data_IF_731403210825
#
_entry.id   IF_731403210825
#
_cell.length_a   1.000
_cell.length_b   1.000
_cell.length_c   1.000
_cell.angle_alpha   90.00
_cell.angle_beta   90.00
_cell.angle_gamma   90.00
#
_symmetry.space_group_name_H-M   'P 1'
#
loop_
_entity.id
_entity.type
_entity.pdbx_description
1 polymer ?
#
# COMPACT_ATOMS: atom_id res chain seq x y z
N UNK A 1 -2.62 -0.15 12.51
CA UNK A 1 -1.91 1.35 12.72
C UNK A 1 -0.83 0.33 13.27
N UNK A 2 -0.25 0.23 11.70
CA UNK A 2 1.29 -0.56 11.88
C UNK A 2 2.42 0.25 10.67
N UNK A 3 3.44 0.73 10.75
CA UNK A 3 4.35 1.46 9.98
C UNK A 3 4.74 0.26 9.10
N UNK A 4 4.76 0.32 7.62
CA UNK A 4 4.78 -0.48 6.63
C UNK A 4 5.92 -0.19 6.35
N UNK A 5 7.23 -1.16 5.69
CA UNK A 5 8.01 -1.10 5.04
C UNK A 5 7.85 -0.70 3.75
N UNK A 6 8.83 0.63 3.42
CA UNK A 6 9.20 0.86 1.77
C UNK A 6 10.22 0.33 1.35
N UNK A 7 9.55 -0.31 -0.14
CA UNK A 7 10.12 -0.97 -1.09
C UNK A 7 11.09 -0.17 -1.81
N UNK A 8 12.43 -0.32 -1.76
CA UNK A 8 13.50 0.42 -2.51
C UNK A 8 13.52 -0.34 -3.65
N UNK A 9 14.06 0.68 -4.88
CA UNK A 9 14.77 -0.02 -5.92
C UNK A 9 16.06 -1.13 -6.07
N UNK A 10 16.18 -2.13 -6.40
CA UNK A 10 15.17 -2.92 -7.59
C UNK A 10 14.45 -3.50 -6.92
N UNK A 11 13.22 -3.13 -6.96
CA UNK A 11 12.71 -4.52 -6.43
C UNK A 11 11.20 -4.77 -7.61
N UNK A 12 10.57 -5.95 -8.04
CA UNK A 12 10.12 -6.62 -8.92
C UNK A 12 8.37 -5.76 -8.54
N UNK A 13 8.34 -5.83 -7.52
CA UNK A 13 7.16 -5.53 -7.10
C UNK A 13 6.11 -4.00 -7.48
N UNK A 14 7.55 -3.43 -7.09
CA UNK A 14 7.80 -1.24 -7.92
C UNK A 14 7.01 -1.09 -9.24
N UNK A 15 6.82 -2.87 -9.82
CA UNK A 15 6.88 -2.87 -11.59
C UNK A 15 5.80 -2.96 -11.51
N UNK A 16 4.99 -3.41 -10.97
CA UNK A 16 3.39 -3.99 -11.25
C UNK A 16 2.11 -2.81 -11.18
N UNK A 17 1.65 -2.95 -12.18
CA UNK A 17 0.30 -1.80 -12.42
C UNK A 17 -0.57 -2.59 -11.29
N UNK A 18 -0.62 -1.39 -10.74
CA UNK A 18 -1.85 -1.45 -9.55
C UNK A 18 -3.31 -1.90 -10.29
N UNK A 19 -4.16 -2.48 -9.72
CA UNK A 19 -5.77 -3.32 -9.66
C UNK A 19 -6.55 -2.20 -9.21
N UNK A 20 -7.58 -1.73 -10.21
CA UNK A 20 -8.75 -0.90 -9.37
C UNK A 20 -8.71 -1.45 -8.14
N UNK A 21 -9.15 -1.27 -7.15
CA UNK A 21 -10.20 -1.02 -5.88
C UNK A 21 -11.61 -1.54 -6.28
N UNK A 22 -12.35 -2.65 -6.04
CA UNK A 22 -13.82 -2.92 -6.28
C UNK A 22 -14.53 -1.81 -4.89
N UNK A 23 -14.36 -1.68 -3.39
CA UNK A 23 -14.89 -2.07 -2.62
C UNK A 23 -13.96 -1.36 -1.65
N UNK A 24 -14.11 0.67 -1.31
CA UNK A 24 -13.32 1.24 -0.72
C UNK A 24 -13.46 0.66 0.66
N UNK A 25 -14.35 0.04 1.40
CA UNK A 25 -14.41 -0.55 2.94
C UNK A 25 -13.69 -1.46 3.12
N UNK A 26 -13.21 -2.10 2.20
CA UNK A 26 -11.85 -3.54 2.14
C UNK A 26 -10.58 -2.86 2.77
N UNK A 27 -10.29 -1.96 2.14
CA UNK A 27 -8.93 -1.17 2.43
C UNK A 27 -9.06 0.08 3.44
N UNK A 28 -9.88 0.00 4.48
CA UNK A 28 -9.71 1.31 5.48
C UNK A 28 -8.39 0.97 6.03
N UNK A 29 -8.04 0.16 6.60
CA UNK A 29 -6.95 -0.28 7.04
C UNK A 29 -5.90 0.16 6.78
N UNK A 30 -5.52 -0.29 5.36
CA UNK A 30 -4.39 -0.19 4.46
C UNK A 30 -4.33 1.50 4.23
N UNK A 31 -5.09 2.50 4.33
CA UNK A 31 -4.80 3.54 4.17
C UNK A 31 -4.40 4.06 4.90
N UNK A 32 -4.96 3.36 6.57
CA UNK A 32 -4.75 4.45 7.97
C UNK A 32 -3.22 4.03 7.69
N UNK A 33 -2.81 2.45 8.06
CA UNK A 33 -1.41 2.10 8.03
C UNK A 33 -0.28 2.93 6.87
N UNK A 34 -1.01 3.02 5.40
CA UNK A 34 -0.22 4.25 4.68
C UNK A 34 0.17 5.38 5.12
N UNK A 35 -0.85 6.35 5.51
CA UNK A 35 -0.94 7.50 6.42
C UNK A 35 0.12 7.46 7.61
N UNK A 36 0.22 6.64 8.04
CA UNK A 36 1.26 6.39 9.38
C UNK A 36 2.56 6.56 9.57
N UNK A 37 2.73 5.86 8.00
CA UNK A 37 4.21 5.52 7.69
C UNK A 37 4.79 6.09 6.60
N UNK A 38 4.03 7.63 6.25
CA UNK A 38 4.63 8.26 5.35
C UNK A 38 5.00 9.78 6.70
#
# INVERSE_FOLDING_TARGET
MAVLEILTAPDPRLKVKAEKVRDITTVQTLIDDMLETL
#
